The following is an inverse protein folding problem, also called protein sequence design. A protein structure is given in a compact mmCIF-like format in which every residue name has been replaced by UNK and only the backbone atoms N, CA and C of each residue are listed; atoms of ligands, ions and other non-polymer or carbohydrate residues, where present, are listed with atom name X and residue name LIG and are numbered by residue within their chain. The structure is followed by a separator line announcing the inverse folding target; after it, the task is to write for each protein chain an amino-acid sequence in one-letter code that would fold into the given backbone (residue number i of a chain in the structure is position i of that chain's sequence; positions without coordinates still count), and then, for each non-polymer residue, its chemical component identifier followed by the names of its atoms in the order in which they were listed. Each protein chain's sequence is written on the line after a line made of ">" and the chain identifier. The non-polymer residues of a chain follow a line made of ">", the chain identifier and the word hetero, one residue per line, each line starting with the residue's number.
data_IF_364142474691
#
_entry.id   IF_364142474691
#
_cell.length_a   1.000
_cell.length_b   1.000
_cell.length_c   1.000
_cell.angle_alpha   90.00
_cell.angle_beta   90.00
_cell.angle_gamma   90.00
#
_symmetry.space_group_name_H-M   'P 1'
#
loop_
_entity.id
_entity.type
_entity.pdbx_description
1 polymer ?
#
# COMPACT_ATOMS: atom_id res chain seq x y z
N UNK A 1 -18.08 -17.70 19.80
CA UNK A 1 -16.69 -19.06 19.35
C UNK A 1 -16.90 -18.93 17.87
N UNK A 2 -15.42 -18.23 18.27
CA UNK A 2 -14.68 -17.04 17.10
C UNK A 2 -13.87 -18.54 16.24
N UNK A 3 -13.88 -19.40 14.89
CA UNK A 3 -13.28 -20.07 14.33
C UNK A 3 -12.04 -19.49 13.83
N UNK A 4 -11.00 -19.94 14.67
CA UNK A 4 -9.45 -19.53 14.72
C UNK A 4 -9.10 -20.45 13.60
N UNK A 5 -8.99 -20.78 12.56
CA UNK A 5 -8.77 -21.57 11.33
C UNK A 5 -8.26 -20.69 9.96
N UNK A 6 -8.62 -19.68 9.70
CA UNK A 6 -8.24 -19.31 7.90
C UNK A 6 -7.27 -19.27 7.61
N UNK A 7 -6.17 -19.78 7.34
CA UNK A 7 -4.69 -19.97 6.99
C UNK A 7 -5.02 -18.95 5.58
N UNK A 8 -6.47 -18.83 4.80
CA UNK A 8 -7.02 -17.95 3.38
C UNK A 8 -7.13 -17.03 4.08
N UNK A 9 -7.32 -15.88 3.35
CA UNK A 9 -7.61 -14.46 3.12
C UNK A 9 -8.97 -14.51 3.08
N UNK A 10 -10.04 -13.67 3.83
CA UNK A 10 -11.10 -13.67 4.17
C UNK A 10 -11.78 -12.84 2.43
N UNK A 11 -12.92 -13.57 1.76
CA UNK A 11 -13.08 -12.08 0.98
C UNK A 11 -12.96 -10.93 0.81
N UNK A 12 -13.36 -10.09 1.76
CA UNK A 12 -13.06 -9.07 2.37
C UNK A 12 -11.59 -7.96 1.99
N UNK A 13 -10.51 -8.71 2.76
CA UNK A 13 -9.29 -8.59 2.46
C UNK A 13 -8.76 -9.15 0.83
N UNK A 14 -9.18 -9.99 0.34
CA UNK A 14 -8.90 -10.10 -1.40
C UNK A 14 -9.47 -8.97 -1.73
N UNK A 15 -11.05 -8.21 -1.69
CA UNK A 15 -10.52 -7.25 -2.51
C UNK A 15 -10.13 -5.92 -2.01
N UNK A 16 -9.60 -5.86 -0.88
CA UNK A 16 -8.97 -4.80 -0.49
C UNK A 16 -7.49 -5.02 -1.02
N UNK A 17 -7.18 -5.88 -1.21
CA UNK A 17 -6.06 -6.27 -1.97
C UNK A 17 -6.06 -6.39 -3.59
N UNK A 18 -6.94 -6.55 -3.91
CA UNK A 18 -7.21 -6.51 -5.61
C UNK A 18 -7.31 -5.08 -5.77
N UNK A 19 -7.87 -4.34 -5.10
CA UNK A 19 -8.17 -2.61 -5.38
C UNK A 19 -6.83 -1.87 -5.27
N UNK A 20 -6.24 -2.19 -4.30
CA UNK A 20 -5.12 -1.84 -4.18
C UNK A 20 -3.92 -2.12 -5.57
N UNK A 21 -3.63 -3.44 -5.61
CA UNK A 21 -3.58 -4.23 -7.14
C UNK A 21 -3.96 -2.80 -8.43
N UNK A 22 -5.31 -3.28 -8.88
CA UNK A 22 -5.52 -2.67 -9.74
C UNK A 22 -5.62 -0.63 -9.51
N UNK A 23 -5.11 -0.01 -8.65
CA UNK A 23 -5.57 1.33 -8.27
C UNK A 23 -4.03 2.00 -8.02
N UNK A 24 -2.81 1.65 -7.29
CA UNK A 24 -1.98 1.74 -7.57
C UNK A 24 -0.76 1.14 -7.76
N UNK A 25 -0.79 0.29 -8.25
CA UNK A 25 -0.14 -0.76 -8.80
C UNK A 25 0.03 -1.01 -10.78
N UNK A 26 -0.77 -1.72 -10.81
CA UNK A 26 -1.23 -1.47 -12.19
C UNK A 26 -1.55 -0.27 -12.96
N UNK A 27 -0.52 0.68 -13.17
CA UNK A 27 -0.82 2.20 -13.57
C UNK A 27 -1.37 2.26 -15.11
N UNK A 28 -0.92 1.14 -15.59
CA UNK A 28 -1.27 1.35 -17.45
C UNK A 28 -2.15 0.44 -17.35
N UNK A 29 -2.66 -0.56 -16.53
CA UNK A 29 -4.56 -0.97 -16.41
C UNK A 29 -4.48 -1.97 -17.48
N UNK A 30 -3.17 -3.19 -17.75
CA UNK A 30 -3.04 -4.38 -18.57
C UNK A 30 -3.68 -5.09 -18.05
N UNK A 31 -3.44 -5.60 -16.41
CA UNK A 31 -4.12 -6.39 -15.53
C UNK A 31 -2.74 -6.87 -15.18
N UNK A 32 -1.30 -7.09 -15.14
CA UNK A 32 -0.49 -7.32 -14.69
C UNK A 32 0.41 -6.20 -14.56
N UNK A 33 1.24 -6.83 -13.26
CA UNK A 33 2.33 -5.87 -12.55
C UNK A 33 3.80 -5.88 -13.66
N UNK A 34 4.05 -5.36 -14.24
CA UNK A 34 5.45 -5.05 -14.75
C UNK A 34 6.48 -4.29 -14.60
N UNK A 35 7.62 -4.07 -14.63
CA UNK A 35 8.57 -2.88 -14.22
C UNK A 35 8.12 -1.96 -14.98
N UNK A 36 7.49 -1.80 -16.24
CA UNK A 36 7.15 -0.85 -16.65
C UNK A 36 5.97 -0.14 -15.64
N UNK A 37 4.95 -0.64 -14.80
CA UNK A 37 4.09 0.01 -14.01
C UNK A 37 5.12 0.70 -12.94
N UNK A 38 6.14 0.64 -12.91
CA UNK A 38 7.12 0.90 -11.42
C UNK A 38 7.52 2.40 -12.51
N UNK A 39 8.27 2.45 -13.45
CA UNK A 39 8.26 3.15 -14.57
C UNK A 39 7.29 4.78 -14.79
N UNK A 40 6.04 3.96 -14.66
CA UNK A 40 4.82 5.10 -14.90
C UNK A 40 4.97 6.18 -13.42
N UNK A 41 4.92 5.05 -12.09
CA UNK A 41 4.69 5.44 -10.95
C UNK A 41 6.37 6.63 -10.77
N UNK A 42 7.05 6.12 -10.84
CA UNK A 42 8.50 7.21 -11.11
C UNK A 42 8.54 8.45 -11.62
N UNK A 43 7.95 8.58 -12.90
CA UNK A 43 7.12 9.38 -13.57
C UNK A 43 6.44 10.51 -13.36
N UNK A 44 5.78 9.85 -12.26
CA UNK A 44 4.30 10.55 -11.84
C UNK A 44 5.18 11.15 -10.69
N UNK A 45 5.77 10.46 -9.63
CA UNK A 45 6.16 11.29 -8.97
C UNK A 45 7.10 12.34 -8.99
N UNK A 46 8.32 12.06 -9.85
CA UNK A 46 9.67 13.55 -10.19
C UNK A 46 8.67 14.63 -11.46
N UNK A 47 7.28 14.10 -11.73
CA UNK A 47 6.39 15.33 -12.51
C UNK A 47 5.86 16.27 -11.33
N UNK A 48 5.58 15.40 -10.69
CA UNK A 48 4.41 16.16 -9.49
C UNK A 48 5.68 16.68 -8.57
N UNK A 49 7.06 15.74 -8.27
CA UNK A 49 7.48 17.12 -7.40
C UNK A 49 8.61 17.45 -7.87
N UNK A 50 8.45 17.88 -9.20
CA UNK A 50 8.70 18.97 -10.13
C UNK A 50 10.46 18.35 -10.00
N UNK A 51 10.57 17.63 -10.27
CA UNK A 51 12.32 16.80 -10.18
C UNK A 51 12.36 16.91 -11.65
N UNK A 52 13.95 17.60 -12.40
CA UNK A 52 14.02 17.36 -13.15
C UNK A 52 14.90 15.91 -13.63
N UNK A 53 14.45 15.72 -14.69
CA UNK A 53 15.36 14.19 -15.42
C UNK A 53 16.45 14.07 -15.26
N UNK A 54 17.43 13.13 -14.77
CA UNK A 54 18.48 12.65 -14.72
C UNK A 54 18.90 13.82 -13.40
N UNK A 55 18.41 14.22 -12.39
CA UNK A 55 18.91 14.71 -10.97
C UNK A 55 19.21 13.96 -10.11
N UNK A 56 20.06 14.06 -9.35
CA UNK A 56 20.10 12.95 -7.82
C UNK A 56 19.15 12.37 -7.13
N UNK A 57 17.91 13.63 -7.04
CA UNK A 57 16.90 13.13 -6.51
C UNK A 57 15.90 12.08 -7.44
N UNK A 58 15.95 12.28 -8.87
CA UNK A 58 15.28 11.61 -10.13
C UNK A 58 15.95 10.29 -10.16
N UNK A 59 17.18 10.17 -9.84
CA UNK A 59 18.32 8.93 -9.73
C UNK A 59 18.09 8.01 -8.35
N UNK A 60 17.81 8.85 -7.40
CA UNK A 60 17.78 8.21 -6.42
C UNK A 60 16.43 7.43 -6.42
N UNK A 61 15.06 7.85 -7.21
CA UNK A 61 14.11 7.29 -6.99
C UNK A 61 14.22 6.02 -7.63
N UNK A 62 14.34 6.38 -9.34
CA UNK A 62 14.78 5.07 -9.83
C UNK A 62 15.31 4.10 -9.38
N UNK A 63 16.38 3.78 -8.69
CA UNK A 63 17.13 3.17 -7.60
C UNK A 63 16.18 2.35 -6.64
N UNK A 64 15.20 3.34 -5.68
CA UNK A 64 14.24 2.84 -4.96
C UNK A 64 13.29 2.07 -5.54
N UNK A 65 12.35 2.42 -6.87
CA UNK A 65 12.02 1.82 -7.69
C UNK A 65 12.31 0.76 -8.19
N UNK A 66 13.47 0.73 -8.71
CA UNK A 66 13.79 -1.21 -8.96
C UNK A 66 14.37 -1.81 -8.19
N UNK A 67 15.36 -1.41 -6.76
CA UNK A 67 14.85 -2.65 -5.73
C UNK A 67 13.30 -2.62 -5.43
N UNK A 68 12.59 -1.92 -5.28
CA UNK A 68 11.07 -2.21 -4.83
C UNK A 68 10.33 -3.26 -5.71
N UNK A 69 10.74 -3.31 -7.10
CA UNK A 69 10.14 -4.41 -7.98
C UNK A 69 11.16 -5.52 -7.99
N UNK A 70 12.30 -5.73 -7.93
CA UNK A 70 12.96 -6.98 -7.24
C UNK A 70 12.40 -7.53 -6.26
N UNK A 71 12.55 -6.20 -5.20
CA UNK A 71 11.71 -7.66 -4.22
C UNK A 71 10.48 -7.98 -4.01
N UNK A 72 9.62 -7.07 -4.92
CA UNK A 72 8.24 -7.73 -4.93
C UNK A 72 8.09 -9.10 -5.97
N UNK A 73 9.08 -9.20 -7.32
CA UNK A 73 9.56 -10.05 -8.07
C UNK A 73 10.13 -11.51 -7.22
N UNK A 74 10.81 -11.43 -5.62
CA UNK A 74 11.33 -12.19 -5.19
C UNK A 74 9.85 -12.81 -4.37
N UNK A 75 8.93 -12.45 -4.29
CA UNK A 75 7.77 -12.57 -3.35
C UNK A 75 6.92 -13.25 -4.27
N UNK A 76 6.44 -12.24 -5.16
CA UNK A 76 5.11 -12.09 -5.81
C UNK A 76 5.46 -12.63 -7.44
N UNK A 77 6.61 -13.35 -8.48
CA UNK A 77 6.77 -13.49 -9.47
C UNK A 77 7.37 -15.10 -9.47
N UNK A 78 5.95 -15.88 -9.64
CA UNK A 78 6.12 -17.56 -9.03
C UNK A 78 7.15 -17.86 -10.33
N UNK A 79 6.74 -18.28 -11.19
CA UNK A 79 7.13 -18.52 -12.69
C UNK A 79 8.35 -17.91 -13.60
N UNK A 80 8.67 -16.41 -12.77
CA UNK A 80 10.03 -16.34 -13.26
C UNK A 80 9.61 -15.72 -14.37
N UNK A 81 8.31 -15.44 -14.90
CA UNK A 81 8.01 -14.56 -16.10
C UNK A 81 8.81 -12.95 -16.54
N UNK A 82 8.53 -12.36 -15.14
CA UNK A 82 8.87 -10.79 -15.10
C UNK A 82 7.66 -10.14 -14.86
N UNK A 83 6.59 -10.96 -14.69
CA UNK A 83 5.47 -10.30 -14.09
C UNK A 83 4.68 -11.15 -12.58
N UNK A 84 4.03 -10.09 -12.33
CA UNK A 84 3.27 -10.46 -11.15
C UNK A 84 1.41 -10.14 -11.73
N UNK A 85 1.23 -11.61 -12.14
CA UNK A 85 -0.43 -11.26 -12.02
C UNK A 85 -1.40 -11.38 -10.60
N UNK A 86 -2.34 -11.30 -10.98
CA UNK A 86 -3.28 -11.19 -9.85
C UNK A 86 -3.39 -12.18 -9.01
N UNK A 87 -3.45 -13.44 -9.70
CA UNK A 87 -3.38 -14.70 -8.71
C UNK A 87 -1.69 -15.01 -7.98
N UNK A 88 -1.09 -14.49 -8.38
CA UNK A 88 0.27 -14.64 -7.53
C UNK A 88 0.35 -13.70 -6.82
N UNK A 89 -0.29 -12.41 -6.63
CA UNK A 89 0.17 -11.20 -5.96
C UNK A 89 -0.79 -11.67 -5.02
N UNK A 90 -1.97 -12.68 -4.83
CA UNK A 90 -3.08 -13.38 -3.84
C UNK A 90 -2.30 -13.68 -3.23
N UNK A 91 -1.46 -15.07 -3.96
CA UNK A 91 -0.82 -16.23 -3.29
C UNK A 91 0.27 -15.39 -2.59
N UNK A 92 1.15 -14.29 -3.32
CA UNK A 92 2.01 -13.50 -2.14
C UNK A 92 1.50 -13.21 -0.94
N UNK A 93 0.03 -12.71 -1.18
CA UNK A 93 -0.54 -12.19 0.49
C UNK A 93 -1.25 -13.31 0.98
N UNK A 94 -1.39 -14.52 0.91
CA UNK A 94 -1.89 -15.36 1.70
C UNK A 94 -0.69 -15.98 2.28
N UNK A 95 0.79 -16.61 1.87
CA UNK A 95 2.01 -16.74 2.45
C UNK A 95 2.18 -16.19 3.58
N UNK A 96 2.04 -14.47 2.58
CA UNK A 96 2.42 -13.37 4.53
C UNK A 96 1.54 -13.24 5.44
N UNK A 97 -0.04 -13.72 5.01
CA UNK A 97 -0.38 -13.85 5.88
C UNK A 97 -0.66 -15.32 6.76
N UNK A 98 -0.26 -16.23 6.25
CA UNK A 98 0.08 -17.30 7.21
C UNK A 98 1.31 -17.22 8.12
N UNK A 99 2.53 -16.82 7.16
CA UNK A 99 3.25 -16.32 8.12
C UNK A 99 3.43 -15.82 9.70
N UNK A 100 2.53 -14.65 9.10
CA UNK A 100 2.12 -13.89 10.60
C UNK A 100 1.30 -14.77 11.40
N UNK A 101 0.12 -14.99 10.88
CA UNK A 101 -0.55 -15.55 12.17
C UNK A 101 0.38 -17.12 12.71
N UNK A 102 1.35 -17.49 11.82
CA UNK A 102 2.36 -18.83 12.49
C UNK A 102 2.71 -17.72 13.62
N UNK A 103 3.46 -16.39 13.53
CA UNK A 103 4.10 -15.72 14.34
C UNK A 103 3.47 -15.62 15.51
N UNK A 104 2.49 -14.74 14.92
CA UNK A 104 1.37 -14.29 16.11
C UNK A 104 1.20 -15.86 17.35
N UNK A 105 1.25 -17.05 17.16
CA UNK A 105 1.01 -17.95 17.80
C UNK A 105 2.26 -17.99 18.68
N UNK A 106 3.15 -17.86 18.39
CA UNK A 106 4.46 -18.06 19.15
C UNK A 106 4.62 -17.11 20.50
N UNK A 107 4.68 -17.72 21.84
CA UNK A 107 4.52 -16.94 23.11
C UNK A 107 5.33 -15.64 23.73
N UNK A 108 6.29 -16.02 22.42
CA UNK A 108 7.58 -14.66 22.81
C UNK A 108 7.27 -13.52 21.41
N UNK A 109 5.80 -13.84 20.64
CA UNK A 109 5.66 -12.76 19.91
C UNK A 109 4.98 -11.34 20.23
N UNK A 110 5.85 -10.29 20.09
CA UNK A 110 5.46 -8.98 20.61
C UNK A 110 5.05 -8.05 18.89
N UNK A 111 3.99 -7.59 19.04
CA UNK A 111 3.37 -6.89 17.89
C UNK A 111 4.12 -5.68 17.37
N UNK A 112 5.17 -5.26 18.14
CA UNK A 112 6.15 -4.45 17.99
C UNK A 112 7.33 -4.88 16.85
N UNK A 113 7.43 -6.48 16.84
CA UNK A 113 8.46 -7.41 16.34
C UNK A 113 7.87 -7.94 14.71
N UNK A 114 6.57 -7.11 14.51
CA UNK A 114 5.86 -7.79 13.00
C UNK A 114 6.48 -6.74 12.40
N UNK A 115 7.58 -7.78 11.52
CA UNK A 115 8.25 -7.15 10.28
C UNK A 115 7.14 -7.93 9.00
N UNK A 116 7.47 -7.05 8.32
CA UNK A 116 6.65 -6.84 6.94
C UNK A 116 8.18 -6.83 6.06
N UNK A 117 7.68 -7.50 4.87
CA UNK A 117 8.30 -7.83 3.66
C UNK A 117 9.19 -6.15 3.12
N UNK A 118 10.47 -6.49 2.86
CA UNK A 118 10.82 -5.18 2.61
C UNK A 118 10.59 -4.32 1.79
N UNK A 119 9.84 -4.95 0.27
CA UNK A 119 8.90 -4.07 -0.89
C UNK A 119 7.92 -3.21 -0.29
N UNK A 120 7.30 -4.43 0.84
CA UNK A 120 6.17 -3.15 1.64
C UNK A 120 6.15 -2.41 2.44
N UNK A 121 7.71 -2.33 3.19
CA UNK A 121 8.07 -1.24 3.94
C UNK A 121 8.83 -0.12 3.02
N UNK A 122 9.14 -0.18 1.51
CA UNK A 122 9.57 1.04 0.71
C UNK A 122 8.08 1.20 0.04
N UNK A 123 7.15 0.11 -0.30
CA UNK A 123 5.81 1.31 -1.17
C UNK A 123 5.49 1.59 0.15
N UNK A 124 5.47 1.62 1.32
CA UNK A 124 4.61 2.37 2.23
C UNK A 124 5.49 3.71 2.25
N UNK A 125 6.64 3.90 2.24
CA UNK A 125 7.35 4.95 2.45
C UNK A 125 6.77 5.67 1.28
N UNK A 126 7.52 5.09 0.10
CA UNK A 126 6.51 5.67 -1.32
C UNK A 126 5.70 6.35 -1.34
N UNK A 127 4.72 6.06 -0.71
CA UNK A 127 3.23 5.89 -0.92
C UNK A 127 2.83 6.98 -0.22
N UNK A 128 3.69 7.04 1.13
CA UNK A 128 3.69 8.14 2.27
C UNK A 128 4.14 9.37 0.97
N UNK A 129 5.46 9.38 0.84
CA UNK A 129 5.91 10.64 0.18
C UNK A 129 5.16 11.32 -1.15
N UNK A 130 4.05 10.49 -1.77
CA UNK A 130 3.52 10.40 -2.86
C UNK A 130 1.90 11.55 -1.99
N UNK A 131 1.72 10.72 -1.40
CA UNK A 131 0.87 12.12 -0.24
C UNK A 131 1.13 13.31 0.37
N UNK A 132 2.23 13.25 0.83
CA UNK A 132 3.04 14.41 1.57
C UNK A 132 3.79 14.93 0.51
N UNK A 133 2.76 16.00 -0.25
CA UNK A 133 2.99 16.84 -1.31
C UNK A 133 4.27 17.89 -0.62
N UNK A 134 3.94 18.73 0.49
CA UNK A 134 4.16 19.52 1.17
C UNK A 134 5.66 18.99 1.76
N UNK A 135 5.79 17.81 1.94
CA UNK A 135 7.21 17.44 2.58
C UNK A 135 7.40 17.61 3.67
N UNK A 136 6.23 18.61 4.59
CA UNK A 136 6.36 18.58 6.00
C UNK A 136 6.53 17.51 7.14
N UNK A 137 6.10 16.12 6.31
CA UNK A 137 6.14 14.62 7.33
C UNK A 137 4.80 14.67 7.68
N UNK A 138 3.71 15.24 6.98
CA UNK A 138 2.38 15.12 7.66
C UNK A 138 1.30 15.17 6.41
N UNK A 139 0.62 14.11 6.24
CA UNK A 139 -0.09 13.87 5.32
C UNK A 139 -1.57 14.99 5.45
N UNK A 140 -1.69 16.26 5.23
CA UNK A 140 -2.86 16.27 5.51
C UNK A 140 -3.97 16.38 4.54
N UNK A 141 -5.45 16.66 4.64
CA UNK A 141 -6.63 16.41 4.28
C UNK A 141 -6.88 16.91 2.60
N UNK A 142 -6.23 18.20 2.45
CA UNK A 142 -6.61 18.24 1.08
C UNK A 142 -5.24 17.76 0.09
N UNK A 143 -3.60 17.16 0.61
CA UNK A 143 -2.89 16.20 0.25
C UNK A 143 -3.24 15.13 -0.48
N UNK A 144 -4.10 14.24 0.21
CA UNK A 144 -4.72 13.41 0.16
C UNK A 144 -5.82 13.06 -0.59
N UNK A 145 -6.75 14.47 -0.46
CA UNK A 145 -7.61 14.25 -1.49
C UNK A 145 -7.32 14.52 -2.74
N UNK A 146 -6.41 15.11 -3.12
CA UNK A 146 -5.72 15.63 -4.07
C UNK A 146 -5.16 14.69 -5.35
N UNK A 147 -4.50 13.49 -4.19
CA UNK A 147 -3.83 12.62 -4.73
C UNK A 147 -4.50 11.47 -5.45
N UNK A 148 -5.63 11.14 -4.20
CA UNK A 148 -6.29 9.85 -4.66
C UNK A 148 -7.60 10.51 -5.78
N UNK A 149 -7.96 11.97 -6.00
CA UNK A 149 -8.65 12.12 -7.54
C UNK A 149 -7.71 11.66 -8.50
N UNK A 150 -6.18 11.86 -8.47
CA UNK A 150 -5.63 11.06 -9.62
C UNK A 150 -5.64 9.94 -9.82
N UNK A 151 -6.20 8.67 -8.56
CA UNK A 151 -6.38 7.39 -8.68
C UNK A 151 -7.97 7.26 -8.89
N UNK A 152 -8.61 8.58 -9.48
CA UNK A 152 -10.25 8.82 -9.75
C UNK A 152 -11.22 8.42 -8.26
N UNK A 153 -11.17 8.56 -7.41
CA UNK A 153 -11.63 8.68 -6.11
C UNK A 153 -12.52 9.91 -6.03
N UNK A 154 -13.67 10.21 -5.60
CA UNK A 154 -14.25 11.14 -5.42
C UNK A 154 -13.67 11.97 -4.38
N UNK A 155 -13.54 13.33 -4.31
CA UNK A 155 -13.53 14.30 -3.12
C UNK A 155 -13.82 14.13 -1.67
N UNK A 156 -15.56 13.79 -2.27
CA UNK A 156 -16.30 13.71 -1.35
C UNK A 156 -15.73 12.22 -0.20
N UNK A 157 -15.49 10.90 -0.87
CA UNK A 157 -14.87 10.03 -0.41
C UNK A 157 -13.50 9.92 0.12
N UNK A 158 -12.60 10.65 -0.63
CA UNK A 158 -11.47 11.02 -0.12
C UNK A 158 -11.50 11.76 1.69
N UNK A 159 -11.96 13.04 1.36
CA UNK A 159 -12.26 13.77 2.74
C UNK A 159 -13.04 12.90 3.88
N UNK A 160 -14.10 12.26 3.45
CA UNK A 160 -14.70 11.58 4.40
C UNK A 160 -14.01 10.22 4.66
N UNK A 161 -12.94 9.43 4.37
CA UNK A 161 -11.82 8.91 4.36
C UNK A 161 -10.93 9.49 5.33
N UNK A 162 -10.63 10.21 4.89
CA UNK A 162 -9.10 10.75 5.82
C UNK A 162 -9.95 11.49 6.90
N UNK A 163 -10.81 11.91 7.75
CA UNK A 163 -12.13 12.31 8.39
C UNK A 163 -11.72 10.96 9.89
N UNK A 164 -12.37 9.43 8.75
CA UNK A 164 -12.65 8.62 9.74
C UNK A 164 -10.84 8.38 10.46
N UNK A 165 -9.84 7.97 9.48
CA UNK A 165 -8.81 7.33 10.02
C UNK A 165 -7.40 8.53 10.67
N UNK A 166 -7.80 9.66 10.45
CA UNK A 166 -7.42 11.29 11.33
C UNK A 166 -7.88 10.96 12.42
N UNK A 167 -9.21 10.63 12.69
CA UNK A 167 -10.38 10.87 14.08
C UNK A 167 -10.38 12.35 14.33
N UNK A 168 -11.28 12.98 12.79
CA UNK A 168 -11.45 14.21 12.95
C UNK A 168 -10.20 15.22 13.09
N UNK A 169 -9.39 15.04 12.40
CA UNK A 169 -7.49 15.89 12.91
C UNK A 169 -7.29 15.66 13.84
N UNK A 170 -8.27 14.92 15.45
CA UNK A 170 -6.86 14.49 16.19
C UNK A 170 -5.91 14.09 16.55
N UNK A 171 -5.38 12.89 15.31
CA UNK A 171 -4.61 12.26 15.07
C UNK A 171 -3.85 13.12 13.77
N UNK A 172 -2.47 13.15 13.89
CA UNK A 172 -1.60 13.64 12.83
C UNK A 172 -1.29 12.29 11.95
N UNK A 173 -1.52 12.31 11.19
CA UNK A 173 -0.78 11.52 9.74
C UNK A 173 0.07 11.74 9.26
N UNK A 174 1.41 10.97 10.31
CA UNK A 174 3.01 11.04 9.77
C UNK A 174 3.15 9.56 9.14
N UNK A 175 4.42 9.79 8.85
CA UNK A 175 4.71 8.21 8.30
C UNK A 175 4.74 7.29 9.39
N UNK A 176 4.87 6.91 10.61
CA UNK A 176 4.42 6.45 12.00
C UNK A 176 2.97 5.67 11.69
N UNK A 177 2.16 6.72 11.99
CA UNK A 177 0.58 6.37 11.82
C UNK A 177 0.66 5.97 10.49
N UNK A 178 0.72 6.40 9.43
CA UNK A 178 0.78 5.72 8.05
C UNK A 178 1.24 4.43 7.79
N UNK A 179 1.97 4.24 8.31
CA UNK A 179 2.77 2.99 8.17
C UNK A 179 1.94 2.02 8.73
N UNK A 180 1.38 2.19 10.08
CA UNK A 180 0.49 1.32 10.74
C UNK A 180 -0.90 1.38 10.27
N UNK A 181 -1.44 2.16 9.61
CA UNK A 181 -3.12 2.40 8.93
C UNK A 181 -2.88 1.10 7.74
N UNK A 182 -1.64 1.56 7.45
CA UNK A 182 -1.17 0.34 5.58
C UNK A 182 -1.10 -0.89 6.08
N UNK A 183 -0.37 -1.27 6.90
CA UNK A 183 -0.64 -2.22 7.48
C UNK A 183 -1.71 -3.23 8.02
N UNK A 184 -2.53 -2.21 8.83
CA UNK A 184 -3.81 -2.43 9.13
C UNK A 184 -4.61 -2.80 7.94
N UNK A 185 -4.78 -2.01 6.86
CA UNK A 185 -5.25 -2.49 5.36
C UNK A 185 -4.95 -3.58 5.09
N UNK A 186 -3.99 -4.27 4.85
CA UNK A 186 -3.62 -5.55 4.45
C UNK A 186 -3.78 -6.75 5.24
N UNK A 187 -4.02 -6.73 6.37
CA UNK A 187 -4.60 -7.94 7.21
C UNK A 187 -5.40 -7.33 7.58
N UNK A 188 -6.12 -6.21 8.50
CA UNK A 188 -7.39 -6.35 9.08
C UNK A 188 -8.75 -7.56 8.58
N UNK A 189 -9.16 -7.69 8.66
CA UNK A 189 -10.73 -8.88 8.57
C UNK A 189 -11.77 -7.87 9.06
N UNK A 190 -11.75 -7.17 10.07
CA UNK A 190 -12.66 -5.94 10.54
C UNK A 190 -12.52 -4.87 9.66
N UNK A 191 -13.97 -4.51 9.26
CA UNK A 191 -15.04 -3.63 8.21
C UNK A 191 -14.39 -2.01 9.17
N UNK A 192 -14.19 -2.33 10.33
CA UNK A 192 -14.79 -1.25 11.09
C UNK A 192 -13.29 -0.30 11.19
N UNK A 193 -12.05 -0.88 11.07
CA UNK A 193 -10.45 -1.09 10.89
C UNK A 193 -10.00 0.55 10.09
N UNK A 194 -9.59 1.03 10.52
CA UNK A 194 -9.55 2.61 10.04
C UNK A 194 -8.30 2.88 9.31
N UNK A 195 -7.28 1.63 8.87
CA UNK A 195 -6.77 1.02 7.95
C UNK A 195 -7.35 1.38 6.56
N UNK A 196 -8.78 0.68 6.77
CA UNK A 196 -9.44 0.61 5.36
C UNK A 196 -9.60 1.76 4.58
N UNK A 197 -9.84 2.98 5.14
CA UNK A 197 -10.13 4.38 4.73
C UNK A 197 -8.72 4.81 3.87
N UNK A 198 -7.75 4.35 4.05
CA UNK A 198 -6.51 4.96 3.79
C UNK A 198 -6.25 5.16 2.26
N UNK A 199 -6.69 4.02 1.73
CA UNK A 199 -7.22 4.20 -0.37
C UNK A 199 -8.13 5.45 -0.17
N UNK A 200 -8.88 5.79 0.21
CA UNK A 200 -9.33 6.91 0.16
C UNK A 200 -11.05 6.38 -0.48
N UNK A 201 -11.38 4.79 -0.37
CA UNK A 201 -12.73 4.42 -0.27
C UNK A 201 -13.38 4.21 0.93
N UNK A 202 -14.77 4.14 1.05
CA UNK A 202 -15.54 4.06 2.13
C UNK A 202 -16.55 2.93 2.46
N UNK A 203 -16.47 2.05 1.37
CA UNK A 203 -16.52 0.84 1.25
C UNK A 203 -15.89 -0.79 0.36
N UNK A 204 -15.39 -1.31 0.47
CA UNK A 204 -15.49 -2.74 -0.49
C UNK A 204 -16.11 -3.41 -0.77
N UNK A 205 -17.50 -3.38 -0.58
CA UNK A 205 -18.80 -3.97 -0.83
C UNK A 205 -18.86 -4.38 -2.65
#
# INVERSE_FOLDING_TARGET
>A
MGNVSNKELSSFQKKKLLYEYHTFFDLNKDGVLEWKDFQIARMRICAMSGWKDGSDKALKAQRVFADMWRYLQDDGDVDLDGKVTEDEWMRMWEKLNTEYLTRKKDKNFEEKDDKIPDWLERYIEYKFDLFDRTGDGVIDIDEFEYVCGDFGVSPKEARTSFLLFSKNHEQNVDLSYFRQLCIEYCRSDDQGSLGNFISGKLDFT
#
